data_IF_305483107494
#
_entry.id   IF_305483107494
#
_cell.length_a   1.000
_cell.length_b   1.000
_cell.length_c   1.000
_cell.angle_alpha   90.00
_cell.angle_beta   90.00
_cell.angle_gamma   90.00
#
_symmetry.space_group_name_H-M   'P 1'
#
loop_
_entity.id
_entity.type
_entity.pdbx_description
1 polymer ?
#
# COMPACT_ATOMS: atom_id res chain seq x y z
N UNK A 1 -17.52 -29.19 -0.56
CA UNK A 1 -16.79 -28.35 -1.15
C UNK A 1 -16.56 -26.99 -1.21
N UNK A 2 -17.34 -26.33 -1.08
CA UNK A 2 -17.05 -24.48 -1.07
C UNK A 2 -16.48 -24.47 0.34
N UNK A 3 -16.74 -24.43 1.53
CA UNK A 3 -15.61 -24.57 2.90
C UNK A 3 -14.23 -24.70 2.68
N UNK A 4 -14.04 -26.10 2.23
CA UNK A 4 -12.40 -26.53 1.91
C UNK A 4 -11.97 -25.97 1.26
N UNK A 5 -12.49 -24.91 0.15
CA UNK A 5 -11.35 -24.13 -0.63
C UNK A 5 -11.23 -22.50 -0.13
N UNK A 6 -11.95 -22.40 0.70
CA UNK A 6 -11.78 -20.70 1.04
C UNK A 6 -10.88 -21.29 2.26
N UNK A 7 -10.82 -22.61 3.21
CA UNK A 7 -10.56 -22.69 4.54
C UNK A 7 -8.91 -23.68 3.56
N UNK A 8 -8.80 -23.95 2.10
CA UNK A 8 -7.39 -24.22 1.44
C UNK A 8 -7.22 -22.69 0.91
N UNK A 9 -7.68 -21.59 0.76
CA UNK A 9 -6.87 -19.95 0.03
C UNK A 9 -6.74 -19.79 1.24
N UNK A 10 -6.91 -19.14 2.43
CA UNK A 10 -7.27 -18.96 4.15
C UNK A 10 -5.45 -19.65 4.28
N UNK A 11 -5.92 -21.15 4.23
CA UNK A 11 -4.40 -21.80 5.01
C UNK A 11 -2.98 -21.95 3.81
N UNK A 12 -3.35 -21.66 2.69
CA UNK A 12 -2.28 -21.01 1.46
C UNK A 12 -1.70 -19.82 1.69
N UNK A 13 -2.43 -19.00 2.05
CA UNK A 13 -2.46 -17.60 2.44
C UNK A 13 -1.42 -17.12 4.10
N UNK A 14 -2.14 -18.25 5.28
CA UNK A 14 -1.33 -18.32 6.28
C UNK A 14 0.24 -19.43 5.84
N UNK A 15 0.01 -20.58 5.04
CA UNK A 15 1.09 -20.99 4.86
C UNK A 15 2.09 -20.54 4.34
N UNK A 16 1.62 -19.85 2.86
CA UNK A 16 2.69 -18.76 2.40
C UNK A 16 3.26 -17.87 3.75
N UNK A 17 2.32 -17.27 4.02
CA UNK A 17 3.09 -16.42 5.37
C UNK A 17 3.76 -17.14 5.97
N UNK A 18 3.59 -18.47 6.66
CA UNK A 18 4.28 -19.42 7.68
C UNK A 18 5.45 -19.81 6.90
N UNK A 19 5.61 -20.15 5.61
CA UNK A 19 6.73 -20.75 5.10
C UNK A 19 8.17 -19.11 4.68
N UNK A 20 7.30 -18.10 4.37
CA UNK A 20 7.56 -16.85 4.25
C UNK A 20 8.19 -16.17 5.80
N UNK A 21 7.73 -17.22 6.88
CA UNK A 21 7.99 -16.19 7.92
C UNK A 21 9.42 -17.59 8.30
N UNK A 22 8.92 -18.33 8.69
CA UNK A 22 9.46 -19.34 8.68
C UNK A 22 11.61 -19.94 7.85
N UNK A 23 10.93 -19.06 7.10
CA UNK A 23 12.27 -19.03 6.31
C UNK A 23 13.75 -18.43 7.33
N UNK A 24 14.47 -19.27 8.28
CA UNK A 24 15.30 -18.26 9.34
C UNK A 24 15.53 -19.98 9.72
N UNK A 25 17.26 -20.31 9.72
CA UNK A 25 17.81 -21.26 9.63
C UNK A 25 19.21 -21.27 10.74
N UNK A 26 19.04 -21.67 12.16
CA UNK A 26 20.25 -20.86 12.75
C UNK A 26 21.66 -22.59 12.40
N UNK A 27 22.28 -21.98 12.96
CA UNK A 27 23.23 -22.69 13.19
C UNK A 27 24.57 -22.81 14.03
N UNK A 28 25.16 -22.74 14.60
CA UNK A 28 25.88 -22.60 16.02
C UNK A 28 27.84 -23.06 15.92
N UNK A 29 28.54 -22.14 16.23
CA UNK A 29 29.51 -22.56 16.90
C UNK A 29 30.76 -21.10 17.18
N UNK A 30 30.74 -20.54 18.52
CA UNK A 30 31.84 -19.87 18.99
C UNK A 30 33.05 -19.13 18.40
N UNK A 31 32.72 -17.86 18.96
CA UNK A 31 33.84 -16.52 19.19
C UNK A 31 34.41 -15.82 18.44
N UNK A 32 34.02 -16.41 17.02
CA UNK A 32 34.46 -15.31 16.00
C UNK A 32 32.87 -15.19 15.00
N UNK A 33 31.86 -15.82 15.18
CA UNK A 33 30.74 -16.28 14.52
C UNK A 33 29.92 -15.47 15.21
N UNK A 34 29.45 -14.64 16.24
CA UNK A 34 28.18 -13.94 16.52
C UNK A 34 28.30 -12.32 15.59
N UNK A 35 29.66 -11.88 15.30
CA UNK A 35 29.83 -10.88 14.64
C UNK A 35 29.71 -11.50 13.17
N UNK A 36 29.50 -13.00 12.55
CA UNK A 36 29.53 -13.16 11.29
C UNK A 36 28.29 -13.66 10.81
N UNK A 37 27.15 -14.19 11.96
CA UNK A 37 26.30 -14.52 12.03
C UNK A 37 24.99 -13.34 12.46
N UNK A 38 25.58 -11.90 13.07
CA UNK A 38 24.90 -11.14 13.29
C UNK A 38 25.27 -9.75 12.16
N UNK A 39 26.30 -9.76 11.39
CA UNK A 39 26.50 -9.52 10.12
C UNK A 39 25.90 -10.55 8.98
N UNK A 40 25.06 -11.78 8.87
CA UNK A 40 24.56 -12.29 8.05
C UNK A 40 22.89 -12.61 8.48
N UNK A 41 22.41 -12.21 9.72
CA UNK A 41 21.86 -12.38 10.32
C UNK A 41 20.85 -10.71 9.86
N UNK A 42 22.02 -9.76 9.96
CA UNK A 42 21.37 -8.78 9.32
C UNK A 42 21.49 -8.38 7.96
N UNK A 43 22.48 -9.02 7.64
CA UNK A 43 22.83 -9.42 5.66
C UNK A 43 21.44 -9.98 5.42
N UNK A 44 20.92 -10.88 6.24
CA UNK A 44 19.62 -11.41 5.58
C UNK A 44 18.25 -10.25 5.82
N UNK A 45 18.48 -10.13 6.86
CA UNK A 45 17.72 -8.84 6.97
C UNK A 45 17.15 -7.61 6.70
N UNK A 46 18.84 -7.19 6.02
CA UNK A 46 19.49 -6.12 5.11
C UNK A 46 19.20 -6.28 3.73
N UNK A 47 18.62 -7.90 3.14
CA UNK A 47 19.32 -8.31 2.19
C UNK A 47 18.63 -7.45 1.04
N UNK A 48 19.11 -6.50 -0.04
CA UNK A 48 19.11 -6.01 -1.21
C UNK A 48 18.48 -4.89 -1.54
N UNK A 49 17.08 -5.03 -0.74
CA UNK A 49 15.94 -4.56 -1.18
C UNK A 49 14.78 -3.51 -0.44
N UNK A 50 15.75 -3.80 0.82
CA UNK A 50 14.99 -3.11 1.97
C UNK A 50 16.09 -1.56 2.69
N UNK A 51 17.63 -2.42 2.46
CA UNK A 51 18.87 -1.46 2.57
C UNK A 51 19.11 -0.84 1.62
N UNK A 52 19.74 0.63 1.90
CA UNK A 52 20.08 1.34 0.53
C UNK A 52 21.69 1.65 1.47
N UNK A 53 22.51 0.55 0.40
CA UNK A 53 23.94 1.38 0.96
C UNK A 53 24.53 2.73 -0.38
N UNK A 54 24.65 3.90 0.71
CA UNK A 54 25.76 4.94 0.17
C UNK A 54 27.08 4.73 0.20
N UNK A 55 27.71 4.54 -0.77
CA UNK A 55 29.54 5.22 -0.33
C UNK A 55 29.80 3.27 0.56
N UNK A 56 30.66 3.41 1.72
CA UNK A 56 31.63 2.41 2.16
C UNK A 56 31.54 3.44 3.77
N UNK A 57 29.98 2.95 4.12
CA UNK A 57 30.13 3.60 5.75
C UNK A 57 30.37 2.59 6.60
N UNK A 58 31.27 1.31 6.69
CA UNK A 58 31.46 0.70 7.34
C UNK A 58 32.96 0.14 7.20
N UNK A 59 33.84 0.55 6.43
CA UNK A 59 35.01 0.25 6.10
C UNK A 59 36.11 1.35 6.90
N UNK A 60 35.39 2.57 7.57
CA UNK A 60 36.41 3.23 8.33
C UNK A 60 36.36 3.16 9.82
N UNK A 61 36.89 3.09 10.52
CA UNK A 61 37.26 2.98 11.91
C UNK A 61 36.98 4.63 12.07
N UNK A 62 36.13 5.35 12.34
CA UNK A 62 35.62 6.17 13.02
C UNK A 62 36.33 6.93 14.27
N UNK A 63 37.64 7.44 14.23
CA UNK A 63 38.39 8.13 15.26
C UNK A 63 37.51 9.05 16.24
N UNK A 64 37.27 9.01 17.80
CA UNK A 64 36.67 9.97 18.12
C UNK A 64 35.05 9.93 17.56
N UNK A 65 34.70 8.50 18.03
CA UNK A 65 32.88 8.63 17.28
C UNK A 65 31.82 9.64 18.29
N UNK A 66 31.28 9.66 17.91
CA UNK A 66 30.00 10.31 19.13
C UNK A 66 28.88 10.05 17.76
N UNK A 67 27.80 9.23 18.87
CA UNK A 67 26.72 9.08 18.16
C UNK A 67 25.65 9.93 18.68
N UNK A 68 24.76 10.47 17.43
CA UNK A 68 23.59 11.62 17.95
C UNK A 68 22.41 10.92 17.10
N UNK A 69 21.14 10.58 18.27
CA UNK A 69 20.18 10.14 18.00
C UNK A 69 19.08 11.34 17.99
N UNK A 70 18.54 11.07 16.82
CA UNK A 70 17.37 12.18 16.33
C UNK A 70 16.39 11.67 17.61
N UNK A 71 15.46 12.98 17.88
CA UNK A 71 14.48 13.29 18.88
C UNK A 71 12.93 12.91 18.08
N UNK A 72 13.22 12.62 16.97
CA UNK A 72 11.80 11.84 16.34
C UNK A 72 12.33 10.95 15.61
N UNK A 73 12.65 9.93 16.05
CA UNK A 73 12.87 8.55 15.29
C UNK A 73 11.74 8.02 14.70
N UNK A 74 11.13 7.59 14.04
CA UNK A 74 10.12 6.83 12.97
C UNK A 74 9.87 5.69 13.85
N UNK A 75 8.88 4.59 14.00
CA UNK A 75 8.76 2.86 14.28
C UNK A 75 10.13 2.21 13.54
N UNK A 76 10.92 2.34 12.44
CA UNK A 76 11.17 1.51 11.52
C UNK A 76 13.04 1.95 12.56
N UNK A 77 13.01 3.17 12.87
CA UNK A 77 14.39 3.70 13.35
C UNK A 77 14.78 3.45 14.77
N UNK A 78 13.46 3.51 15.24
CA UNK A 78 13.12 2.83 16.78
C UNK A 78 13.76 1.34 16.84
N UNK A 79 12.71 0.75 16.15
CA UNK A 79 13.36 -0.69 15.78
C UNK A 79 14.76 -0.86 15.50
N UNK A 80 15.44 -0.43 14.37
CA UNK A 80 16.63 -0.82 13.58
C UNK A 80 17.69 -0.16 14.31
N UNK A 81 17.39 1.07 14.88
CA UNK A 81 18.88 1.82 15.38
C UNK A 81 19.74 0.92 16.09
N UNK A 82 18.91 -0.24 17.52
CA UNK A 82 19.37 -0.81 18.04
C UNK A 82 20.76 -1.75 17.55
N UNK A 83 20.21 -2.53 16.15
CA UNK A 83 21.38 -3.04 14.89
C UNK A 83 22.06 -2.00 15.19
N UNK A 84 22.12 -0.56 14.57
CA UNK A 84 23.09 -0.18 14.24
C UNK A 84 24.02 0.16 15.11
N UNK A 85 23.68 0.45 16.22
CA UNK A 85 24.18 0.52 17.58
C UNK A 85 25.52 -0.77 18.11
N UNK A 86 25.01 -1.68 17.52
CA UNK A 86 25.64 -3.00 17.96
C UNK A 86 27.13 -2.83 16.75
N UNK A 87 27.28 -1.81 15.62
CA UNK A 87 28.66 -1.96 15.04
C UNK A 87 29.02 -0.80 15.58
N UNK A 88 28.55 0.01 16.35
CA UNK A 88 29.64 1.04 17.65
C UNK A 88 29.73 0.96 18.67
N UNK A 89 30.21 -0.69 19.42
CA UNK A 89 30.44 -0.83 21.03
C UNK A 89 30.96 0.13 21.56
N UNK A 90 30.25 1.04 22.54
CA UNK A 90 31.13 1.82 23.64
C UNK A 90 30.88 2.97 23.23
N UNK A 91 30.39 3.60 21.95
CA UNK A 91 30.58 4.74 21.76
C UNK A 91 29.30 5.85 22.40
N UNK A 92 29.41 7.12 22.68
CA UNK A 92 28.36 7.81 23.41
C UNK A 92 27.50 7.96 23.02
N UNK A 93 26.57 8.23 23.10
CA UNK A 93 24.90 9.01 22.25
C UNK A 93 24.63 10.20 23.29
N UNK A 94 24.12 10.92 22.59
CA UNK A 94 23.40 12.00 22.90
C UNK A 94 22.39 12.58 21.86
N UNK A 95 21.58 12.92 22.18
CA UNK A 95 20.29 13.32 21.56
C UNK A 95 20.28 14.82 21.07
N UNK A 96 19.72 14.54 19.32
CA UNK A 96 20.20 15.40 18.59
C UNK A 96 19.77 17.19 19.04
N UNK A 97 19.52 17.34 20.14
CA UNK A 97 19.13 18.72 20.72
C UNK A 97 20.14 19.13 21.82
N UNK A 98 21.21 18.49 21.97
CA UNK A 98 22.37 18.25 22.16
C UNK A 98 23.29 19.10 21.23
N UNK A 99 23.98 20.24 21.84
CA UNK A 99 25.16 20.97 21.10
C UNK A 99 26.26 20.99 21.48
N UNK A 100 26.65 20.36 22.50
CA UNK A 100 27.98 20.17 23.76
C UNK A 100 27.73 18.66 23.94
N UNK A 101 28.83 18.11 23.47
CA UNK A 101 29.16 16.64 24.27
C UNK A 101 30.62 16.92 25.04
N UNK A 102 31.13 16.55 26.46
CA UNK A 102 32.54 16.68 27.14
C UNK A 102 32.79 18.18 26.70
N UNK A 103 32.13 19.16 26.83
CA UNK A 103 33.15 20.20 26.56
C UNK A 103 33.10 20.30 25.21
N UNK A 104 33.40 20.22 24.46
CA UNK A 104 33.84 20.70 22.86
C UNK A 104 32.21 20.38 21.97
N UNK A 105 32.38 20.72 20.95
CA UNK A 105 30.95 21.13 20.32
C UNK A 105 30.40 19.80 19.53
N UNK A 106 29.63 19.23 19.58
CA UNK A 106 29.36 18.05 19.07
C UNK A 106 29.81 17.94 17.36
N UNK A 107 29.90 18.78 16.81
CA UNK A 107 30.56 18.89 15.51
C UNK A 107 32.01 18.94 15.22
N UNK A 108 32.70 18.90 16.44
CA UNK A 108 33.86 18.34 16.43
C UNK A 108 34.94 16.93 16.45
N UNK A 109 33.54 16.19 16.50
CA UNK A 109 33.64 14.66 16.84
C UNK A 109 33.25 13.94 15.17
N UNK A 110 33.91 12.56 14.95
CA UNK A 110 33.23 11.75 13.89
C UNK A 110 31.70 11.26 14.43
N UNK A 111 30.48 11.41 13.22
CA UNK A 111 29.32 11.37 13.94
C UNK A 111 28.68 10.46 13.16
N UNK A 112 28.26 9.63 14.13
CA UNK A 112 27.09 8.23 13.61
C UNK A 112 25.73 8.61 13.77
N UNK A 113 25.01 9.29 12.94
CA UNK A 113 23.73 10.20 13.06
C UNK A 113 22.47 8.57 12.67
N UNK A 114 21.63 8.78 13.79
CA UNK A 114 20.49 7.77 13.61
C UNK A 114 19.72 8.45 13.10
N UNK A 115 18.64 8.48 12.40
CA UNK A 115 17.50 9.39 11.98
C UNK A 115 17.92 10.57 10.95
N UNK A 116 16.89 9.90 9.39
CA UNK A 116 17.04 11.24 8.53
C UNK A 116 16.97 12.67 8.61
N UNK A 117 16.74 13.65 7.84
CA UNK A 117 16.59 15.03 7.84
C UNK A 117 15.13 15.27 9.17
N UNK A 118 14.26 14.86 8.71
CA UNK A 118 13.24 15.27 9.11
C UNK A 118 12.93 14.62 10.48
N UNK A 119 14.09 13.75 10.82
CA UNK A 119 13.63 12.82 12.11
C UNK A 119 14.94 13.23 12.97
N UNK A 120 15.97 14.03 12.59
CA UNK A 120 17.72 14.41 13.20
C UNK A 120 17.61 15.89 12.68
N UNK A 121 17.82 16.78 14.13
CA UNK A 121 18.42 18.24 13.35
C UNK A 121 19.59 18.08 13.02
N UNK A 122 20.71 16.91 13.58
CA UNK A 122 22.28 17.31 12.94
C UNK A 122 22.21 16.90 11.53
N UNK A 123 21.60 15.91 11.46
CA UNK A 123 21.12 15.19 9.63
C UNK A 123 20.57 16.50 8.92
N UNK A 124 19.60 16.74 9.25
CA UNK A 124 18.62 18.40 8.70
C UNK A 124 19.61 19.16 8.67
N UNK A 125 20.63 19.64 9.40
CA UNK A 125 21.87 21.04 9.21
C UNK A 125 23.17 20.19 8.10
N UNK A 126 23.15 19.34 7.95
CA UNK A 126 24.07 18.92 7.47
C UNK A 126 23.66 18.46 6.15
N UNK A 127 22.51 18.38 5.76
CA UNK A 127 21.63 18.07 4.66
C UNK A 127 21.38 19.88 3.75
N UNK A 128 20.86 20.43 4.94
CA UNK A 128 21.12 22.16 4.39
C UNK A 128 22.50 22.62 3.67
N UNK A 129 23.33 22.24 4.81
CA UNK A 129 24.53 22.66 4.41
C UNK A 129 25.32 22.01 2.55
N UNK A 130 24.31 21.03 2.55
CA UNK A 130 25.12 20.44 1.53
C UNK A 130 26.09 19.52 1.00
N UNK A 131 26.52 18.72 2.27
CA UNK A 131 27.43 17.63 2.63
C UNK A 131 27.19 16.53 1.93
N UNK A 132 25.81 15.61 1.89
CA UNK A 132 25.17 14.77 1.52
C UNK A 132 23.95 15.38 0.53
N UNK A 133 23.93 14.54 -0.07
CA UNK A 133 22.36 14.74 -0.95
C UNK A 133 21.41 13.57 -1.47
N UNK A 134 20.43 12.97 -0.13
CA UNK A 134 19.78 11.87 -0.82
C UNK A 134 18.62 12.06 -0.77
N UNK A 135 17.59 11.63 -2.09
CA UNK A 135 16.15 11.85 -2.67
C UNK A 135 15.65 10.11 -2.77
N UNK A 136 14.29 10.18 -1.68
CA UNK A 136 13.75 9.25 -2.40
C UNK A 136 13.26 9.12 -3.20
N UNK A 137 12.97 8.13 -3.91
CA UNK A 137 12.12 7.59 -5.37
C UNK A 137 11.34 6.92 -4.94
N UNK A 138 11.15 5.92 -3.84
CA UNK A 138 10.03 5.11 -3.55
C UNK A 138 9.34 5.49 -2.01
N UNK A 139 8.04 4.72 -2.39
CA UNK A 139 6.91 4.83 -0.88
C UNK A 139 7.69 3.82 -0.15
N UNK A 140 8.31 2.84 -0.73
CA UNK A 140 8.24 1.42 0.55
C UNK A 140 9.88 1.92 1.76
N UNK A 141 8.69 1.21 2.62
CA UNK A 141 9.65 1.33 3.85
C UNK A 141 11.13 0.62 3.49
N UNK A 142 12.31 1.54 4.01
CA UNK A 142 13.77 1.48 3.54
C UNK A 142 14.53 1.95 4.64
N UNK A 143 15.61 1.27 4.81
CA UNK A 143 16.73 1.82 5.49
C UNK A 143 17.82 2.25 4.93
N UNK A 144 18.22 3.28 5.06
CA UNK A 144 19.20 3.99 4.38
C UNK A 144 20.64 4.03 5.07
N UNK A 145 21.79 3.51 4.72
CA UNK A 145 22.84 3.85 5.24
C UNK A 145 23.80 4.33 4.59
N UNK A 146 24.35 5.54 4.62
CA UNK A 146 25.19 6.24 3.84
C UNK A 146 26.77 6.85 4.61
N UNK A 147 27.80 6.85 3.82
CA UNK A 147 28.95 8.13 4.46
C UNK A 147 28.25 9.14 4.01
N UNK A 148 29.02 9.97 4.94
CA UNK A 148 28.88 11.04 4.96
C UNK A 148 30.31 12.37 4.55
N UNK A 149 31.16 12.00 3.80
CA UNK A 149 32.03 12.59 3.82
C UNK A 149 32.05 14.16 3.96
N UNK A 150 33.11 14.74 4.89
CA UNK A 150 33.79 15.88 5.91
C UNK A 150 32.33 16.26 6.30
N UNK A 151 31.52 15.15 6.89
CA UNK A 151 30.34 15.58 7.98
C UNK A 151 30.85 16.80 8.75
N UNK A 152 31.81 16.96 9.47
CA UNK A 152 32.39 17.62 10.58
C UNK A 152 33.73 18.04 10.34
N UNK A 153 34.33 19.24 11.16
CA UNK A 153 35.65 19.73 10.57
C UNK A 153 36.74 18.37 11.02
N UNK A 154 36.37 17.31 11.56
CA UNK A 154 36.97 16.06 12.12
C UNK A 154 37.00 15.23 10.91
N UNK A 155 36.05 15.24 9.89
CA UNK A 155 36.48 14.81 8.34
C UNK A 155 35.30 13.37 7.96
N UNK A 156 34.49 12.97 8.95
CA UNK A 156 33.71 11.80 8.60
C UNK A 156 32.47 11.60 9.32
N UNK A 157 31.42 11.28 8.53
CA UNK A 157 30.25 10.42 9.23
C UNK A 157 29.71 9.41 8.79
N UNK A 158 29.18 8.82 9.59
CA UNK A 158 27.78 7.64 9.21
C UNK A 158 26.39 7.88 8.96
N UNK A 159 25.67 8.15 8.35
CA UNK A 159 24.00 8.28 8.62
C UNK A 159 23.41 7.07 8.62
N UNK A 160 22.51 6.77 9.30
CA UNK A 160 21.77 5.69 9.15
C UNK A 160 20.07 6.56 9.51
N UNK A 161 19.05 6.02 8.88
CA UNK A 161 18.07 6.66 8.40
C UNK A 161 16.89 6.18 8.13
N UNK A 162 15.46 5.99 7.88
CA UNK A 162 14.72 5.76 6.92
C UNK A 162 14.45 6.55 5.46
N UNK A 163 14.02 6.00 4.71
CA UNK A 163 14.18 6.87 3.43
C UNK A 163 12.85 7.99 4.11
N UNK A 164 11.94 7.71 5.08
CA UNK A 164 10.84 8.53 5.23
C UNK A 164 11.46 9.65 6.13
N UNK A 165 12.83 9.48 5.94
CA UNK A 165 13.61 10.48 6.79
C UNK A 165 13.66 11.96 5.62
N UNK A 166 13.83 11.38 4.24
CA UNK A 166 14.58 12.43 3.37
C UNK A 166 13.33 12.74 2.28
N UNK A 167 13.15 13.52 1.75
CA UNK A 167 12.61 14.30 0.63
C UNK A 167 11.98 13.55 -0.69
N UNK A 168 10.73 12.98 -0.53
CA UNK A 168 10.49 12.24 -2.02
C UNK A 168 10.45 12.69 -2.94
N UNK A 169 11.38 12.88 -4.37
CA UNK A 169 11.29 12.84 -5.42
C UNK A 169 11.00 11.92 -6.40
N UNK A 170 9.94 11.95 -7.04
CA UNK A 170 10.18 10.27 -7.71
C UNK A 170 10.51 10.68 -9.38
N UNK A 171 11.07 9.31 -9.25
CA UNK A 171 11.79 9.65 -10.96
C UNK A 171 10.91 9.49 -11.96
N UNK A 172 9.96 9.63 -11.62
CA UNK A 172 8.38 9.87 -13.02
C UNK A 172 7.89 10.77 -13.07
N UNK A 173 7.14 11.08 -13.95
CA UNK A 173 6.28 12.54 -14.46
C UNK A 173 5.29 12.44 -12.66
N UNK A 174 4.95 12.87 -11.73
CA UNK A 174 3.48 13.00 -11.09
C UNK A 174 2.94 14.18 -10.98
N UNK A 175 2.61 14.49 -11.75
CA UNK A 175 2.10 15.96 -12.10
C UNK A 175 1.30 17.18 -10.71
N UNK A 176 0.80 16.19 -10.15
CA UNK A 176 0.29 17.02 -8.65
C UNK A 176 1.40 17.11 -7.41
N UNK A 177 2.76 16.22 -7.62
CA UNK A 177 2.95 16.81 -6.89
C UNK A 177 4.19 18.28 -6.95
N UNK A 178 3.60 18.48 -8.39
CA UNK A 178 4.81 19.93 -8.80
C UNK A 178 3.08 21.05 -8.09
N UNK A 179 2.18 20.67 -7.56
CA UNK A 179 1.40 21.41 -7.26
C UNK A 179 1.22 21.46 -5.41
N UNK A 180 1.25 20.59 -5.02
CA UNK A 180 1.04 19.86 -4.05
C UNK A 180 2.03 19.44 -2.99
N UNK A 181 2.00 19.93 -1.58
CA UNK A 181 2.88 20.04 -0.74
C UNK A 181 2.70 18.26 -0.28
N UNK A 182 3.72 17.54 -0.63
CA UNK A 182 3.79 15.69 -0.57
C UNK A 182 3.14 15.21 0.84
N UNK A 183 2.49 15.54 1.37
CA UNK A 183 1.61 15.20 2.88
C UNK A 183 0.43 15.58 2.24
N UNK A 184 -0.05 15.98 1.22
CA UNK A 184 -1.32 16.72 0.57
C UNK A 184 -2.13 15.82 -0.39
N UNK A 185 -0.92 14.74 -0.96
CA UNK A 185 -0.79 13.99 -2.36
C UNK A 185 -1.89 13.15 -1.68
N UNK A 186 -1.56 12.27 -1.08
CA UNK A 186 -2.53 11.10 -0.27
C UNK A 186 -4.25 11.94 -0.18
N UNK A 187 -4.19 13.01 0.83
CA UNK A 187 -5.43 13.50 0.95
C UNK A 187 -6.06 13.52 -0.72
N UNK A 188 -5.20 13.90 -1.75
CA UNK A 188 -6.28 14.63 -2.44
C UNK A 188 -6.23 13.79 -4.08
N UNK A 189 -5.39 12.38 -3.84
CA UNK A 189 -5.79 11.27 -4.42
C UNK A 189 -6.98 10.82 -3.84
N UNK A 190 -7.57 10.82 -2.55
CA UNK A 190 -8.26 10.24 -1.75
C UNK A 190 -9.46 11.43 -2.38
N UNK A 191 -9.54 12.18 -1.96
CA UNK A 191 -10.72 13.19 -2.63
C UNK A 191 -10.89 13.41 -4.32
N UNK A 192 -10.40 13.06 -4.95
CA UNK A 192 -10.46 12.81 -6.61
C UNK A 192 -11.04 11.64 -6.52
N UNK A 193 -10.61 10.63 -6.22
CA UNK A 193 -11.20 9.03 -6.63
C UNK A 193 -12.38 9.23 -5.92
N UNK A 194 -13.10 9.80 -4.88
CA UNK A 194 -14.43 9.70 -4.33
C UNK A 194 -15.19 10.70 -5.32
N UNK A 195 -14.47 11.70 -5.59
CA UNK A 195 -15.27 13.12 -6.59
C UNK A 195 -15.31 12.21 -7.94
N UNK A 196 -14.66 11.88 -8.08
CA UNK A 196 -14.78 10.50 -9.86
C UNK A 196 -15.84 9.49 -9.47
N UNK A 197 -15.85 8.77 -8.72
CA UNK A 197 -17.07 7.85 -8.31
C UNK A 197 -18.15 8.59 -8.05
N UNK A 198 -18.15 9.77 -7.45
CA UNK A 198 -19.64 10.44 -7.43
C UNK A 198 -19.75 10.84 -8.50
N UNK A 199 -19.05 11.76 -9.53
CA UNK A 199 -19.27 12.03 -10.86
C UNK A 199 -19.37 11.60 -11.96
N UNK A 200 -18.45 10.86 -12.04
CA UNK A 200 -18.37 9.81 -13.73
C UNK A 200 -19.37 9.09 -14.12
N UNK A 201 -20.41 8.30 -13.28
CA UNK A 201 -21.60 7.96 -13.47
C UNK A 201 -22.53 8.72 -13.68
N UNK A 202 -22.53 9.99 -13.38
CA UNK A 202 -23.62 10.93 -13.51
C UNK A 202 -22.96 11.78 -15.00
N UNK A 203 -21.88 11.77 -15.50
CA UNK A 203 -21.65 12.31 -16.47
C UNK A 203 -21.86 11.38 -17.59
N UNK A 204 -21.29 10.25 -17.49
CA UNK A 204 -21.78 8.98 -18.71
C UNK A 204 -23.08 9.10 -18.82
N UNK A 205 -24.22 8.73 -17.78
CA UNK A 205 -25.39 8.89 -18.21
C UNK A 205 -25.57 10.29 -18.79
N UNK A 206 -25.41 11.52 -18.42
CA UNK A 206 -25.54 12.46 -19.35
C UNK A 206 -25.46 12.04 -20.39
N UNK A 207 -24.69 12.10 -20.70
CA UNK A 207 -23.52 12.12 -22.22
C UNK A 207 -24.87 10.94 -22.99
N UNK A 208 -24.43 9.98 -22.50
CA UNK A 208 -25.60 9.10 -22.81
C UNK A 208 -26.61 9.39 -23.59
N UNK A 209 -27.70 9.99 -22.43
CA UNK A 209 -28.61 10.65 -22.78
C UNK A 209 -28.75 12.05 -23.85
N UNK A 210 -27.81 12.27 -23.93
CA UNK A 210 -27.65 13.31 -24.76
C UNK A 210 -27.30 12.66 -26.09
N UNK A 211 -26.22 11.98 -26.19
CA UNK A 211 -26.04 10.89 -27.57
C UNK A 211 -27.31 10.74 -28.22
N UNK A 212 -28.14 9.76 -27.43
CA UNK A 212 -29.38 9.33 -27.62
C UNK A 212 -30.37 10.30 -28.49
N UNK A 213 -30.56 11.56 -27.44
CA UNK A 213 -30.99 12.43 -28.44
C UNK A 213 -30.63 13.16 -29.45
N UNK A 214 -29.58 13.56 -29.49
CA UNK A 214 -28.46 13.97 -31.01
C UNK A 214 -28.88 12.91 -32.02
N UNK A 215 -28.96 11.46 -31.96
CA UNK A 215 -29.33 10.51 -32.76
C UNK A 215 -30.78 10.16 -32.79
N UNK A 216 -31.20 9.84 -32.26
CA UNK A 216 -33.15 10.58 -32.30
C UNK A 216 -33.27 11.71 -33.11
N UNK A 217 -32.71 12.91 -33.26
CA UNK A 217 -32.90 13.84 -33.99
C UNK A 217 -32.16 13.93 -35.40
N UNK A 218 -31.61 12.55 -35.34
CA UNK A 218 -30.90 12.42 -37.06
C UNK A 218 -31.63 11.00 -37.23
N UNK A 219 -32.06 10.42 -36.65
CA UNK A 219 -33.16 8.97 -37.49
C UNK A 219 -34.46 9.03 -37.04
N UNK A 220 -35.12 9.72 -38.14
CA UNK A 220 -36.79 9.66 -38.66
C UNK A 220 -36.50 8.93 -39.37
N UNK A 221 -35.31 8.34 -40.51
CA UNK A 221 -35.02 7.59 -41.61
C UNK A 221 -34.38 6.48 -41.05
N UNK A 222 -34.32 6.00 -40.16
CA UNK A 222 -33.59 4.41 -39.54
C UNK A 222 -34.30 3.81 -38.59
N UNK A 223 -35.95 3.89 -38.49
CA UNK A 223 -36.24 2.87 -37.47
C UNK A 223 -37.13 1.73 -38.30
N UNK A 224 -36.24 0.88 -38.72
CA UNK A 224 -36.17 -0.55 -38.96
C UNK A 224 -35.18 -1.22 -37.88
N UNK A 225 -35.00 -1.15 -37.05
CA UNK A 225 -34.79 -2.63 -36.33
C UNK A 225 -34.62 -2.48 -34.93
N UNK A 226 -35.22 -3.35 -34.33
CA UNK A 226 -35.00 -3.64 -32.64
C UNK A 226 -35.15 -2.44 -31.43
N UNK A 227 -36.41 -2.52 -31.13
CA UNK A 227 -36.78 -3.12 -29.68
C UNK A 227 -36.01 -4.46 -28.88
N UNK A 228 -35.48 -4.03 -28.19
CA UNK A 228 -34.88 -5.92 -27.66
C UNK A 228 -36.15 -5.33 -26.14
N UNK A 229 -36.45 -6.38 -25.72
CA UNK A 229 -37.66 -6.28 -24.82
C UNK A 229 -36.25 -6.37 -23.42
N UNK A 230 -37.11 -5.87 -22.10
CA UNK A 230 -36.81 -5.38 -20.89
C UNK A 230 -35.92 -6.70 -20.46
N UNK A 231 -34.80 -7.68 -20.26
CA UNK A 231 -34.49 -8.99 -20.26
C UNK A 231 -35.03 -8.90 -18.62
N UNK A 232 -35.74 -10.24 -18.89
CA UNK A 232 -35.88 -10.59 -17.66
C UNK A 232 -34.72 -11.26 -16.62
N UNK A 233 -34.95 -11.52 -15.13
CA UNK A 233 -33.60 -11.94 -14.27
C UNK A 233 -32.99 -12.73 -14.86
N UNK A 234 -31.60 -12.73 -15.02
CA UNK A 234 -30.98 -14.00 -16.15
C UNK A 234 -30.33 -14.56 -14.93
N UNK A 235 -30.65 -15.29 -14.35
CA UNK A 235 -29.88 -16.58 -13.60
C UNK A 235 -28.91 -17.10 -14.33
N UNK A 236 -27.85 -16.74 -14.04
CA UNK A 236 -26.68 -17.04 -14.67
C UNK A 236 -26.17 -18.52 -14.23
N UNK A 237 -25.87 -19.64 -15.51
CA UNK A 237 -25.54 -20.97 -14.85
C UNK A 237 -24.13 -21.29 -14.25
N UNK A 238 -24.40 -21.31 -13.10
CA UNK A 238 -22.98 -21.04 -12.31
C UNK A 238 -22.04 -22.60 -12.78
N UNK A 239 -20.87 -22.54 -13.50
CA UNK A 239 -19.77 -22.85 -13.09
C UNK A 239 -18.50 -23.04 -13.89
N UNK A 240 -17.13 -22.99 -13.38
CA UNK A 240 -15.98 -23.15 -14.05
C UNK A 240 -15.24 -23.60 -12.53
N UNK A 241 -14.51 -22.84 -11.59
CA UNK A 241 -13.67 -22.77 -10.37
C UNK A 241 -14.35 -21.60 -9.26
N UNK A 242 -14.47 -22.54 -8.19
CA UNK A 242 -14.34 -21.88 -6.61
C UNK A 242 -16.09 -21.51 -6.60
N UNK A 243 -16.97 -22.05 -7.58
CA UNK A 243 -18.10 -21.60 -7.76
C UNK A 243 -18.25 -19.58 -8.04
N UNK A 244 -17.13 -19.64 -8.77
CA UNK A 244 -17.75 -18.28 -9.75
C UNK A 244 -17.74 -18.59 -11.07
N UNK A 245 -18.13 -17.36 -11.98
CA UNK A 245 -18.97 -17.64 -12.91
C UNK A 245 -17.55 -17.65 -14.17
N UNK A 246 -17.43 -17.78 -15.31
CA UNK A 246 -16.49 -17.52 -16.58
C UNK A 246 -16.23 -15.97 -16.49
N UNK A 247 -17.65 -15.45 -16.49
CA UNK A 247 -17.51 -13.69 -16.77
C UNK A 247 -16.75 -13.56 -15.52
N UNK A 248 -16.97 -14.16 -14.20
CA UNK A 248 -16.63 -12.92 -12.87
C UNK A 248 -15.38 -13.48 -13.24
N UNK A 249 -15.09 -14.69 -13.17
CA UNK A 249 -13.33 -15.17 -12.94
C UNK A 249 -12.23 -14.10 -14.10
N UNK A 250 -12.98 -13.50 -15.30
CA UNK A 250 -12.66 -13.26 -16.45
C UNK A 250 -12.63 -11.71 -15.89
N UNK A 251 -13.70 -10.79 -15.46
CA UNK A 251 -13.43 -10.08 -14.61
C UNK A 251 -12.48 -9.30 -13.79
N UNK A 252 -12.69 -10.46 -12.65
CA UNK A 252 -11.71 -10.35 -11.32
C UNK A 252 -10.30 -10.48 -11.93
N UNK A 253 -10.13 -11.36 -12.66
CA UNK A 253 -8.42 -11.22 -13.31
C UNK A 253 -8.12 -10.21 -14.34
N UNK A 254 -8.94 -9.76 -14.90
CA UNK A 254 -8.82 -8.17 -15.99
C UNK A 254 -8.34 -6.94 -14.35
N UNK A 255 -9.54 -7.37 -13.85
CA UNK A 255 -9.79 -5.90 -12.17
C UNK A 255 -8.25 -6.38 -11.53
N UNK A 256 -7.74 -7.41 -11.26
CA UNK A 256 -6.65 -6.92 -10.63
C UNK A 256 -4.90 -6.83 -11.28
N UNK A 257 -5.16 -7.61 -12.41
CA UNK A 257 -4.21 -6.77 -12.95
C UNK A 257 -4.06 -5.88 -13.51
N UNK A 258 -5.31 -5.07 -14.00
CA UNK A 258 -5.42 -4.06 -14.01
C UNK A 258 -4.80 -2.84 -12.67
N UNK A 259 -5.41 -3.18 -12.01
CA UNK A 259 -4.95 -2.33 -10.55
C UNK A 259 -3.48 -2.55 -9.83
N UNK A 260 -2.79 -4.19 -9.74
CA UNK A 260 -1.63 -4.46 -9.74
C UNK A 260 -0.62 -3.64 -10.73
N UNK A 261 -0.93 -3.47 -12.23
CA UNK A 261 -0.15 -2.72 -13.02
C UNK A 261 -0.33 -1.21 -12.83
N UNK A 262 -1.27 -0.45 -12.22
CA UNK A 262 -1.26 0.93 -12.08
C UNK A 262 -0.72 1.09 -10.43
N UNK A 263 -0.60 0.12 -9.58
CA UNK A 263 -0.19 0.40 -8.31
C UNK A 263 1.35 0.17 -8.39
N UNK A 264 1.54 -0.64 -8.85
CA UNK A 264 3.18 -0.73 -8.96
C UNK A 264 3.70 0.50 -10.10
N UNK A 265 3.06 0.83 -10.96
CA UNK A 265 3.51 1.95 -11.76
C UNK A 265 3.67 3.47 -10.51
N UNK A 266 2.55 3.14 -9.70
CA UNK A 266 2.32 4.60 -8.60
C UNK A 266 3.65 4.21 -8.02
N UNK A 267 4.03 2.95 -7.08
CA UNK A 267 4.45 3.01 -5.92
C UNK A 267 6.16 2.38 -6.29
N UNK A 268 6.27 2.32 -7.08
CA UNK A 268 7.54 1.77 -7.97
C UNK A 268 8.50 2.43 -8.17
N UNK A 269 9.68 2.88 -8.33
CA UNK A 269 10.90 3.55 -9.09
C UNK A 269 10.74 2.81 -10.71
N UNK A 270 11.16 3.75 -11.55
CA UNK A 270 11.25 3.03 -12.74
C UNK A 270 12.12 1.85 -12.76
N UNK A 271 13.33 1.54 -12.21
CA UNK A 271 14.21 0.60 -11.89
C UNK A 271 13.30 -0.88 -11.39
N UNK A 272 12.74 -0.36 -10.20
CA UNK A 272 12.15 -1.05 -9.74
C UNK A 272 10.83 -1.94 -10.08
N UNK A 273 10.14 -1.26 -11.14
CA UNK A 273 8.89 -0.86 -11.77
C UNK A 273 8.69 -2.82 -11.87
N UNK A 274 9.61 -3.36 -12.88
CA UNK A 274 9.88 -5.03 -13.45
C UNK A 274 10.00 -5.74 -12.67
N UNK A 275 10.70 -6.12 -11.27
CA UNK A 275 11.13 -6.59 -10.64
C UNK A 275 9.69 -6.36 -9.29
N UNK A 276 9.12 -5.77 -8.84
CA UNK A 276 7.64 -5.34 -8.32
C UNK A 276 6.71 -5.50 -8.82
N UNK A 277 6.80 -5.78 -10.01
CA UNK A 277 5.17 -6.44 -10.72
C UNK A 277 4.53 -7.49 -10.37
N UNK A 278 5.62 -8.66 -10.44
CA UNK A 278 4.65 -9.86 -10.22
C UNK A 278 4.38 -9.91 -8.43
N UNK A 279 4.86 -9.00 -7.67
CA UNK A 279 4.69 -9.07 -6.20
C UNK A 279 2.89 -8.22 -6.52
N UNK A 280 2.91 -7.11 -6.84
CA UNK A 280 1.86 -6.12 -6.72
C UNK A 280 0.96 -7.32 -7.71
N UNK A 281 0.80 -7.70 -8.91
CA UNK A 281 0.05 -8.45 -9.50
C UNK A 281 -0.79 -9.62 -8.51
N UNK A 282 0.10 -10.82 -7.63
CA UNK A 282 -0.50 -11.70 -6.64
C UNK A 282 -0.38 -11.25 -5.43
N UNK A 283 -0.12 -9.87 -4.83
CA UNK A 283 -0.91 -8.98 -3.65
C UNK A 283 -2.23 -8.39 -4.00
N UNK A 284 -2.66 -7.93 -5.19
CA UNK A 284 -4.01 -7.51 -5.83
C UNK A 284 -4.72 -9.06 -5.89
N UNK A 285 -4.34 -9.53 -6.70
CA UNK A 285 -4.68 -10.81 -7.25
C UNK A 285 -5.56 -11.52 -6.09
N UNK A 286 -4.98 -11.73 -4.77
CA UNK A 286 -5.15 -12.40 -3.66
C UNK A 286 -6.25 -11.56 -3.08
N UNK A 287 -6.19 -10.42 -2.57
CA UNK A 287 -7.01 -9.48 -2.05
C UNK A 287 -8.30 -9.69 -2.86
N UNK A 288 -8.56 -9.05 -4.53
CA UNK A 288 -9.34 -9.53 -4.63
C UNK A 288 -10.65 -10.51 -4.76
N UNK A 289 -9.73 -11.75 -4.84
CA UNK A 289 -9.97 -13.25 -5.54
C UNK A 289 -10.97 -13.98 -3.86
N UNK A 290 -10.35 -13.06 -2.64
CA UNK A 290 -10.87 -13.64 -1.85
C UNK A 290 -12.01 -12.69 -0.93
N UNK A 291 -11.89 -11.31 -1.63
CA UNK A 291 -12.60 -10.58 -0.96
C UNK A 291 -14.10 -10.96 -1.59
N UNK A 292 -13.95 -11.24 -2.78
CA UNK A 292 -15.03 -11.13 -3.73
C UNK A 292 -15.68 -13.00 -3.56
N UNK A 293 -14.80 -13.74 -3.35
CA UNK A 293 -15.15 -15.45 -2.81
C UNK A 293 -16.04 -15.28 -1.49
N UNK A 294 -16.06 -14.24 -0.86
CA UNK A 294 -16.62 -13.90 0.42
C UNK A 294 -18.18 -13.35 0.14
N UNK A 295 -17.94 -12.69 -0.55
CA UNK A 295 -19.26 -12.24 -1.14
C UNK A 295 -20.33 -12.71 -1.91
N UNK A 296 -19.83 -13.99 -2.81
CA UNK A 296 -20.60 -14.94 -3.19
C UNK A 296 -21.12 -15.88 -2.38
N UNK A 297 -20.17 -16.25 -1.04
CA UNK A 297 -20.23 -17.08 0.07
C UNK A 297 -21.81 -16.72 0.72
N UNK A 298 -21.37 -15.60 1.17
CA UNK A 298 -22.70 -14.79 1.83
C UNK A 298 -24.01 -14.81 0.98
N UNK A 299 -23.87 -14.33 0.00
CA UNK A 299 -25.35 -14.39 -1.15
C UNK A 299 -25.55 -15.68 -0.93
N UNK A 300 -24.92 -16.95 -1.05
CA UNK A 300 -25.48 -18.33 -1.50
C UNK A 300 -26.28 -18.35 0.07
N UNK A 301 -26.15 -17.76 1.37
CA UNK A 301 -26.68 -18.25 2.28
C UNK A 301 -27.99 -18.09 2.78
N UNK A 302 -28.23 -16.34 1.64
CA UNK A 302 -29.56 -15.97 1.58
C UNK A 302 -30.49 -16.89 0.04
N UNK A 303 -29.68 -17.44 -0.72
CA UNK A 303 -30.34 -17.81 -1.81
C UNK A 303 -30.14 -16.88 -3.32
N UNK A 304 -29.65 -15.75 -2.39
CA UNK A 304 -29.12 -14.27 -3.58
C UNK A 304 -28.39 -15.12 -4.30
N UNK A 305 -27.91 -14.45 -5.45
CA UNK A 305 -26.82 -14.36 -6.54
C UNK A 305 -26.23 -12.90 -6.49
N UNK A 306 -24.61 -12.72 -6.27
CA UNK A 306 -23.64 -11.79 -6.18
C UNK A 306 -22.91 -12.27 -7.55
N UNK A 307 -22.45 -11.20 -8.36
CA UNK A 307 -21.52 -11.13 -9.17
C UNK A 307 -20.29 -10.16 -9.39
N UNK A 308 -19.36 -10.34 -9.61
CA UNK A 308 -18.79 -8.97 -9.27
C UNK A 308 -18.41 -8.88 -10.68
N UNK A 309 -18.50 -7.65 -11.17
CA UNK A 309 -18.00 -7.05 -12.66
C UNK A 309 -16.96 -5.70 -12.66
N UNK A 310 -16.29 -5.64 -13.28
CA UNK A 310 -15.11 -4.52 -13.72
C UNK A 310 -16.13 -3.36 -14.20
N UNK A 311 -15.15 -2.24 -13.44
CA UNK A 311 -16.51 -1.03 -13.77
C UNK A 311 -15.33 0.11 -14.60
N UNK A 312 -16.16 0.80 -15.64
CA UNK A 312 -14.90 1.62 -16.41
C UNK A 312 -14.83 2.75 -15.71
N UNK A 313 -16.04 3.28 -14.79
CA UNK A 313 -15.56 4.40 -13.89
C UNK A 313 -14.29 4.19 -12.23
N UNK A 314 -14.93 2.61 -11.98
CA UNK A 314 -13.50 2.22 -11.55
C UNK A 314 -12.15 2.30 -11.60
N UNK A 315 -12.07 1.64 -13.27
CA UNK A 315 -10.80 1.55 -13.95
C UNK A 315 -10.25 2.71 -14.07
N UNK A 316 -11.44 3.63 -14.74
CA UNK A 316 -10.93 5.54 -14.88
C UNK A 316 -10.53 5.92 -14.01
N UNK A 317 -10.65 5.81 -12.34
CA UNK A 317 -10.70 6.17 -11.14
C UNK A 317 -9.03 5.79 -10.48
N UNK A 318 -8.98 4.30 -10.76
CA UNK A 318 -7.39 4.26 -10.22
C UNK A 318 -6.34 4.28 -11.47
N UNK A 319 -6.65 4.93 -12.38
CA UNK A 319 -5.61 5.19 -13.83
C UNK A 319 -5.42 6.19 -13.25
N UNK A 320 -6.36 7.51 -13.32
CA UNK A 320 -6.20 9.12 -12.51
C UNK A 320 -5.40 9.46 -11.82
N UNK A 321 -6.14 8.30 -10.50
CA UNK A 321 -5.45 8.44 -9.01
C UNK A 321 -3.74 8.00 -9.02
N UNK A 322 -3.28 7.18 -9.63
CA UNK A 322 -2.36 6.63 -9.91
C UNK A 322 -1.25 7.85 -10.74
N UNK A 323 -1.95 8.10 -11.88
CA UNK A 323 -0.75 8.65 -12.89
C UNK A 323 -0.96 10.31 -11.76
N UNK A 324 -1.89 10.99 -11.66
CA UNK A 324 -1.82 12.27 -11.25
C UNK A 324 -1.77 12.37 -9.88
N UNK A 325 -1.82 11.50 -9.24
CA UNK A 325 -0.85 11.44 -7.07
C UNK A 325 -0.08 10.57 -6.72
N UNK A 326 0.88 9.82 -7.94
CA UNK A 326 1.77 8.36 -7.55
C UNK A 326 0.97 7.68 -6.77
N UNK A 327 -0.07 7.40 -6.23
CA UNK A 327 -0.85 6.69 -5.54
C UNK A 327 -2.03 6.66 -5.48
N UNK A 328 -2.30 4.89 -5.63
CA UNK A 328 -4.13 4.33 -6.22
C UNK A 328 -4.77 4.98 -5.13
N UNK A 329 -5.96 5.10 -5.41
CA UNK A 329 -7.42 5.91 -4.51
C UNK A 329 -8.93 5.43 -4.84
N UNK A 330 -9.40 4.25 -5.92
CA UNK A 330 -10.25 3.32 -6.39
C UNK A 330 -9.68 2.15 -6.33
N UNK A 331 -10.81 1.50 -6.67
CA UNK A 331 -11.62 0.07 -6.80
C UNK A 331 -11.64 -0.17 -7.71
N UNK A 332 -11.23 -1.20 -8.89
CA UNK A 332 -11.62 -1.74 -10.61
C UNK A 332 -12.84 -1.62 -10.97
N UNK A 333 -13.46 -2.26 -9.87
CA UNK A 333 -15.16 -3.06 -10.13
C UNK A 333 -15.73 -2.44 -8.95
N UNK A 334 -16.67 -3.53 -9.20
CA UNK A 334 -18.08 -3.69 -8.02
C UNK A 334 -18.63 -5.07 -8.04
N UNK A 335 -19.42 -5.36 -6.89
CA UNK A 335 -19.81 -6.32 -6.98
C UNK A 335 -21.68 -6.32 -7.29
N UNK A 336 -22.39 -7.12 -8.12
CA UNK A 336 -24.11 -7.11 -8.54
C UNK A 336 -24.78 -7.73 -7.81
N UNK A 337 -25.61 -7.60 -6.93
CA UNK A 337 -26.20 -8.26 -6.30
C UNK A 337 -27.64 -8.04 -7.06
N UNK A 338 -28.22 -9.68 -7.54
CA UNK A 338 -29.01 -9.92 -8.43
C UNK A 338 -30.19 -10.47 -7.49
N UNK A 339 -31.84 -10.31 -7.86
CA UNK A 339 -32.81 -10.69 -7.60
C UNK A 339 -33.80 -10.09 -6.03
N UNK A 340 -34.36 -10.27 -5.85
CA UNK A 340 -35.49 -9.63 -4.79
C UNK A 340 -34.77 -9.93 -3.64
N UNK A 341 -33.81 -9.00 -3.11
CA UNK A 341 -32.91 -9.29 -1.95
C UNK A 341 -33.67 -7.71 -1.04
N UNK A 342 -33.85 -8.22 0.28
CA UNK A 342 -34.30 -7.22 1.00
C UNK A 342 -32.89 -5.96 1.36
N UNK A 343 -33.60 -5.35 2.13
CA UNK A 343 -31.95 -4.00 2.44
C UNK A 343 -31.22 -4.93 3.65
N UNK A 344 -31.79 -5.67 4.56
CA UNK A 344 -31.29 -6.44 5.27
C UNK A 344 -30.17 -7.77 5.08
N UNK A 345 -30.57 -8.37 3.58
CA UNK A 345 -29.51 -9.02 3.35
C UNK A 345 -28.38 -8.14 2.17
N UNK A 346 -29.47 -7.50 1.35
CA UNK A 346 -28.03 -6.68 0.78
C UNK A 346 -26.96 -6.14 1.57
N UNK A 347 -26.97 -5.28 2.92
CA UNK A 347 -26.69 -4.88 3.56
C UNK A 347 -25.57 -5.97 4.05
N UNK A 348 -26.21 -6.97 4.41
CA UNK A 348 -25.62 -7.69 5.00
C UNK A 348 -24.25 -8.34 4.33
N UNK A 349 -24.59 -8.89 3.35
CA UNK A 349 -23.57 -9.11 1.85
C UNK A 349 -22.89 -8.05 1.58
N UNK A 350 -22.73 -6.87 1.36
CA UNK A 350 -22.27 -5.59 1.32
C UNK A 350 -21.14 -5.84 1.99
N UNK A 351 -21.64 -5.99 3.75
CA UNK A 351 -20.54 -5.54 5.07
C UNK A 351 -19.92 -7.10 4.83
N UNK A 352 -19.95 -7.87 4.50
CA UNK A 352 -18.76 -9.40 4.89
C UNK A 352 -17.38 -9.23 4.25
N UNK A 353 -17.43 -8.23 2.87
CA UNK A 353 -16.22 -7.65 2.03
C UNK A 353 -15.88 -7.07 2.71
N UNK A 354 -15.73 -6.01 2.98
CA UNK A 354 -15.15 -5.01 4.05
C UNK A 354 -14.50 -5.63 5.50
N UNK A 355 -15.24 -6.38 6.08
CA UNK A 355 -14.90 -7.25 7.30
C UNK A 355 -13.61 -8.31 6.72
N UNK A 356 -13.35 -8.62 5.58
CA UNK A 356 -12.52 -9.79 5.27
C UNK A 356 -11.32 -9.02 4.66
N UNK A 357 -11.36 -8.04 4.23
CA UNK A 357 -10.64 -6.66 3.80
C UNK A 357 -9.78 -6.40 5.05
N UNK A 358 -10.36 -5.89 5.88
CA UNK A 358 -9.53 -5.66 7.30
C UNK A 358 -8.83 -6.74 8.22
N UNK A 359 -9.25 -7.90 7.84
CA UNK A 359 -8.52 -9.44 8.06
C UNK A 359 -7.41 -9.19 7.23
N UNK A 360 -6.97 -9.11 5.86
CA UNK A 360 -6.23 -8.87 5.18
C UNK A 360 -5.68 -8.15 5.20
N UNK A 361 -5.81 -6.63 5.66
CA UNK A 361 -4.95 -5.57 5.91
C UNK A 361 -3.98 -6.22 7.15
N UNK A 362 -4.36 -7.42 8.58
CA UNK A 362 -3.30 -7.48 8.90
C UNK A 362 -2.49 -8.71 8.82
N UNK A 363 -3.03 -9.32 7.78
CA UNK A 363 -2.40 -10.54 7.12
C UNK A 363 -0.87 -10.01 6.55
N UNK A 364 -1.37 -9.50 5.57
CA UNK A 364 -0.45 -8.32 4.74
C UNK A 364 0.30 -7.31 5.72
N UNK A 365 0.31 -6.72 6.51
CA UNK A 365 1.07 -5.83 7.39
C UNK A 365 2.20 -6.96 7.89
N UNK A 366 1.58 -7.88 8.42
CA UNK A 366 3.17 -8.81 8.99
C UNK A 366 4.38 -9.19 7.54
N UNK A 367 3.97 -9.36 6.45
CA UNK A 367 4.59 -9.27 5.12
C UNK A 367 5.66 -7.54 5.11
N UNK A 368 5.02 -6.78 5.55
CA UNK A 368 6.04 -5.60 4.89
C UNK A 368 7.10 -5.57 5.30
N UNK A 369 7.17 -6.02 6.58
CA UNK A 369 8.92 -6.07 6.80
C UNK A 369 9.52 -6.63 6.73
N UNK A 370 9.69 -7.67 5.67
CA UNK A 370 10.06 -8.61 5.28
C UNK A 370 11.25 -8.21 4.22
N UNK A 371 10.81 -7.30 3.18
CA UNK A 371 11.97 -6.56 2.54
C UNK A 371 11.72 -7.92 0.85
N UNK A 372 12.33 -7.24 -0.01
CA UNK A 372 12.49 -7.73 -1.05
C UNK A 372 10.58 -8.06 -1.88
N UNK A 373 10.70 -9.07 -1.86
CA UNK A 373 9.41 -9.95 -3.20
C UNK A 373 8.49 -10.08 -1.98
N UNK A 374 8.78 -10.31 -0.35
CA UNK A 374 7.59 -10.67 0.15
C UNK A 374 7.09 -9.41 0.78
N UNK A 375 7.98 -8.36 0.94
CA UNK A 375 7.65 -6.76 1.25
C UNK A 375 6.71 -6.02 0.34
N UNK A 376 7.54 -6.47 -1.15
CA UNK A 376 6.11 -5.88 -2.10
C UNK A 376 4.96 -6.36 -2.36
N UNK A 377 5.16 -8.18 -1.49
CA UNK A 377 3.85 -8.53 -1.93
C UNK A 377 2.90 -8.31 -0.38
N UNK A 378 3.71 -7.74 0.42
CA UNK A 378 2.90 -7.12 1.76
C UNK A 378 2.13 -5.71 1.35
N UNK A 379 3.50 -5.13 0.53
CA UNK A 379 2.81 -3.62 0.58
C UNK A 379 2.19 -3.57 -0.43
N UNK A 380 1.33 -4.49 -1.51
CA UNK A 380 0.23 -4.38 -2.36
C UNK A 380 -0.65 -4.92 -2.07
N UNK A 381 -0.96 -6.18 -1.45
CA UNK A 381 -1.75 -6.48 -0.39
C UNK A 381 -2.13 -5.88 0.80
N UNK A 382 -1.56 -4.90 1.60
CA UNK A 382 -2.15 -4.59 2.59
C UNK A 382 -2.79 -3.12 2.04
N UNK A 383 -1.71 -2.44 0.78
CA UNK A 383 -2.59 -1.33 0.27
C UNK A 383 -4.35 -1.53 -0.08
N UNK A 384 -4.49 -2.57 -1.64
CA UNK A 384 -5.54 -2.79 -1.57
C UNK A 384 -6.70 -3.13 -0.51
N UNK A 385 -6.15 -4.40 0.48
CA UNK A 385 -7.11 -4.68 1.51
C UNK A 385 -7.62 -3.29 2.41
N UNK A 386 -6.83 -2.23 2.38
CA UNK A 386 -7.14 -1.11 3.33
C UNK A 386 -8.49 -0.40 2.45
N UNK A 387 -7.97 0.18 1.25
CA UNK A 387 -8.66 0.59 0.04
C UNK A 387 -9.92 0.32 0.33
N UNK A 388 -10.18 -1.18 -0.32
CA UNK A 388 -11.41 -1.57 -0.37
C UNK A 388 -12.19 -1.43 1.62
N UNK A 389 -11.38 -1.67 2.65
CA UNK A 389 -11.62 -1.69 3.71
C UNK A 389 -12.88 -0.31 3.47
N UNK A 390 -12.24 0.84 3.14
CA UNK A 390 -12.46 2.09 3.46
C UNK A 390 -13.46 2.36 2.26
N UNK A 391 -12.93 2.86 1.10
CA UNK A 391 -13.10 3.00 -0.19
C UNK A 391 -14.94 2.70 -0.11
N UNK A 392 -15.13 1.29 -0.25
CA UNK A 392 -16.42 0.53 -0.54
C UNK A 392 -17.65 0.98 0.45
N UNK A 393 -17.17 0.93 2.16
CA UNK A 393 -17.99 1.47 2.60
C UNK A 393 -18.26 3.28 2.74
N UNK A 394 -17.78 4.13 1.80
CA UNK A 394 -18.23 5.30 1.65
C UNK A 394 -19.63 4.96 1.16
N UNK A 395 -20.59 5.98 1.81
CA UNK A 395 -21.64 6.08 1.54
C UNK A 395 -22.63 6.44 0.20
N UNK A 396 -21.80 6.21 -0.46
CA UNK A 396 -22.61 6.97 -2.42
C UNK A 396 -22.32 6.26 -3.15
N UNK A 397 -23.22 5.71 -3.82
CA UNK A 397 -23.47 4.80 -5.15
C UNK A 397 -22.53 5.28 -5.84
N UNK A 398 -21.70 4.36 -6.56
CA UNK A 398 -22.45 2.42 -6.78
C UNK A 398 -21.05 1.94 -5.79
N UNK A 399 -20.93 2.30 -4.82
CA UNK A 399 -19.90 1.71 -2.99
C UNK A 399 -20.75 1.44 -2.85
N UNK A 400 -20.22 -0.46 -1.86
CA UNK A 400 -21.40 -0.83 -1.28
C UNK A 400 -21.86 -0.42 0.55
N UNK A 401 -20.92 0.49 0.78
CA UNK A 401 -21.59 1.45 2.09
C UNK A 401 -22.78 1.81 2.05
N UNK A 402 -23.53 2.13 0.77
CA UNK A 402 -24.64 2.93 0.20
C UNK A 402 -25.66 1.46 1.66
N UNK A 403 -25.76 0.17 0.79
CA UNK A 403 -26.29 -1.22 1.14
C UNK A 403 -26.58 -1.20 2.46
N UNK A 404 -24.64 -1.17 3.07
CA UNK A 404 -24.42 -1.63 4.70
C UNK A 404 -25.59 -0.29 5.53
N UNK A 405 -25.61 1.15 5.05
CA UNK A 405 -25.80 2.08 5.69
C UNK A 405 -27.37 1.94 5.78
N UNK A 406 -27.75 1.36 4.76
CA UNK A 406 -29.21 0.91 4.54
C UNK A 406 -29.73 -0.20 5.18
N UNK A 407 -29.24 -1.06 5.45
CA UNK A 407 -29.07 -2.07 6.24
C UNK A 407 -29.60 -1.81 7.82
N UNK A 408 -28.07 -0.80 8.89
CA UNK A 408 -27.83 -0.40 10.00
C UNK A 408 -26.97 0.51 10.44
N UNK A 409 -27.23 1.76 9.96
CA UNK A 409 -26.55 3.18 10.44
C UNK A 409 -25.43 2.91 11.52
N UNK A 410 -25.60 1.79 12.13
CA UNK A 410 -24.69 1.75 13.19
C UNK A 410 -23.38 0.54 12.98
N UNK A 411 -23.48 -0.04 12.44
CA UNK A 411 -22.80 -1.17 11.65
C UNK A 411 -22.07 -0.46 10.86
N UNK A 412 -22.47 0.26 10.15
CA UNK A 412 -21.75 1.27 9.49
C UNK A 412 -20.82 2.18 9.89
N UNK A 413 -21.47 2.98 10.98
CA UNK A 413 -20.56 4.35 11.69
C UNK A 413 -19.92 3.34 12.48
N UNK A 414 -19.64 2.23 13.38
CA UNK A 414 -19.25 2.08 13.99
C UNK A 414 -18.28 0.61 13.05
N UNK A 415 -18.12 0.64 12.33
CA UNK A 415 -16.97 0.31 11.74
C UNK A 415 -16.11 1.33 10.85
N UNK A 416 -17.05 2.30 9.92
CA UNK A 416 -16.02 2.88 8.68
C UNK A 416 -15.34 4.59 9.46
N UNK A 417 -15.88 4.83 10.60
CA UNK A 417 -15.18 6.27 11.17
C UNK A 417 -13.61 5.00 12.00
N UNK A 418 -13.53 4.34 12.87
CA UNK A 418 -12.37 3.47 13.29
C UNK A 418 -11.47 3.19 12.04
N UNK A 419 -11.68 2.55 11.29
CA UNK A 419 -11.00 2.13 10.04
C UNK A 419 -10.76 3.34 9.09
N UNK A 420 -11.40 4.48 8.86
CA UNK A 420 -10.96 5.48 7.84
C UNK A 420 -10.25 6.13 8.76
N UNK A 421 -10.34 6.29 10.03
CA UNK A 421 -9.58 7.14 11.30
C UNK A 421 -7.76 6.58 11.65
N UNK A 422 -7.86 5.04 11.13
CA UNK A 422 -6.66 4.29 11.10
C UNK A 422 -5.94 4.67 9.82
N UNK A 423 -7.05 4.50 8.40
CA UNK A 423 -6.44 4.62 7.39
C UNK A 423 -5.81 6.05 7.31
N UNK A 424 -6.58 7.04 7.36
CA UNK A 424 -6.01 8.21 7.34
C UNK A 424 -4.81 8.62 8.57
N UNK A 425 -4.40 8.04 9.86
CA UNK A 425 -3.73 8.15 10.70
C UNK A 425 -2.34 7.40 10.09
N UNK A 426 -2.20 5.97 9.16
CA UNK A 426 -1.34 5.57 8.77
C UNK A 426 -0.81 6.27 7.55
N UNK A 427 -2.13 7.11 6.29
CA UNK A 427 -1.10 7.65 5.10
C UNK A 427 -0.64 9.32 5.50
N UNK A 428 -1.36 9.84 6.83
CA UNK A 428 -0.44 10.90 7.04
C UNK A 428 0.90 11.02 8.21
N UNK A 429 0.81 9.98 8.87
CA UNK A 429 1.87 9.62 9.83
C UNK A 429 3.08 8.79 9.67
N UNK A 430 2.41 7.73 8.88
CA UNK A 430 3.50 6.58 8.62
C UNK A 430 3.82 6.02 7.36
#
# INVERSE_FOLDING_TARGET
MKRTVFAALVLLLLALILTLTAAQIEYESEDDEVRTQLLQKYQAELESDFLIIEGDPFSRNLADPLVVVGSSLDVIEQRYHPIILAEFPGVPQVSDTETTYNGRSIYDYNLVLIGGPTHNRVTATLSEAGLFEFERKTSKPRVVVMEISNATAAGSGVLCGTIYGFTFVPDKWVPMMALLPPEAVPAAAAATGIFLAWLLPKLIAFLREFAKTATEEISEELLLEKTRPSLAPQQFPKSALLGLSKIELMHLTASFVFFGLFMAWAESSISEFVQNLPAYLLGAGLVLIIHEYVHDLASHRFGIEAEFRMSPVGMISVAITSVLFGTVFAIPGRTFIYGDATDAQRGKIAFVGPLVSIVMVALFWLLLHRGGFAGALGFAGFNLAFIMAVYEMLPIRPLEGKEVRAWSRWAWRLYFFPVFILYAWIFLFL
#
